data_IF_964565159495
#
_entry.id   IF_964565159495
#
_cell.length_a   1.000
_cell.length_b   1.000
_cell.length_c   1.000
_cell.angle_alpha   90.00
_cell.angle_beta   90.00
_cell.angle_gamma   90.00
#
_symmetry.space_group_name_H-M   'P 1'
#
loop_
_entity.id
_entity.type
_entity.pdbx_description
1 polymer ?
#
# COMPACT_ATOMS: atom_id res chain seq x y z
N UNK A 1 17.11 0.53 10.05
CA UNK A 1 15.91 1.42 9.80
C UNK A 1 14.90 0.09 9.19
N UNK A 2 13.59 0.13 10.01
CA UNK A 2 12.64 -0.70 9.71
C UNK A 2 12.25 -0.29 8.43
N UNK A 3 12.58 -1.36 7.22
CA UNK A 3 11.41 -0.59 5.71
C UNK A 3 9.98 -1.64 6.33
N UNK A 4 8.65 -0.68 6.44
CA UNK A 4 7.44 -1.53 6.48
C UNK A 4 7.31 -1.53 4.93
N UNK A 5 8.29 -2.43 4.22
CA UNK A 5 7.66 -2.64 3.08
C UNK A 5 6.50 -3.43 2.76
N UNK A 6 6.09 -2.86 2.08
CA UNK A 6 4.37 -3.39 1.61
C UNK A 6 4.24 -4.82 1.62
N UNK A 7 4.16 -5.27 2.64
CA UNK A 7 3.85 -7.12 2.92
C UNK A 7 3.14 -7.43 1.94
N UNK A 8 2.20 -6.28 1.32
CA UNK A 8 1.16 -6.51 0.25
C UNK A 8 1.24 -6.49 -0.69
N UNK A 9 2.65 -6.07 -1.54
CA UNK A 9 2.45 -6.10 -2.97
C UNK A 9 3.66 -7.45 -3.60
N UNK A 10 3.02 -7.29 -4.92
CA UNK A 10 4.05 -8.82 -5.11
C UNK A 10 6.24 -7.96 -4.93
N UNK A 11 6.38 -8.53 -3.97
CA UNK A 11 7.79 -8.19 -3.39
C UNK A 11 8.90 -8.32 -4.84
N UNK A 12 8.86 -9.13 -5.55
CA UNK A 12 9.84 -9.20 -6.53
C UNK A 12 9.61 -7.89 -7.51
N UNK A 13 8.71 -7.22 -7.78
CA UNK A 13 8.62 -6.05 -8.84
C UNK A 13 8.54 -4.99 -7.85
N UNK A 14 8.21 -4.73 -6.78
CA UNK A 14 8.61 -3.43 -5.83
C UNK A 14 9.86 -3.71 -5.38
N UNK A 15 10.42 -4.94 -5.24
CA UNK A 15 12.19 -4.73 -4.73
C UNK A 15 12.95 -4.67 -6.22
N UNK A 16 12.49 -4.74 -7.38
CA UNK A 16 13.35 -4.10 -8.13
C UNK A 16 13.14 -2.44 -8.27
N UNK A 17 12.58 -2.36 -8.51
CA UNK A 17 12.08 -0.50 -8.22
C UNK A 17 12.93 0.34 -6.84
N UNK A 18 12.58 -0.15 -5.60
CA UNK A 18 13.45 -0.15 -4.63
C UNK A 18 14.57 0.02 -4.80
N UNK A 19 14.89 -1.27 -5.51
CA UNK A 19 16.71 -1.56 -5.62
C UNK A 19 17.35 -0.42 -6.80
N UNK A 20 16.52 0.09 -7.46
CA UNK A 20 16.87 0.95 -8.50
C UNK A 20 16.86 2.77 -7.74
N UNK A 21 16.12 2.84 -6.81
CA UNK A 21 15.84 4.02 -6.37
C UNK A 21 17.07 4.04 -5.10
N UNK A 22 17.17 2.95 -4.36
CA UNK A 22 18.26 2.66 -2.63
C UNK A 22 18.66 1.60 -3.02
N UNK A 23 20.21 1.38 -3.98
CA UNK A 23 21.14 0.87 -4.46
C UNK A 23 21.86 0.03 -3.34
N UNK A 24 21.84 1.10 -2.17
CA UNK A 24 22.03 0.52 -0.88
C UNK A 24 21.39 0.23 0.22
N UNK A 25 20.61 -0.52 -0.12
CA UNK A 25 19.42 -1.09 0.54
C UNK A 25 20.00 -2.44 0.88
N UNK A 26 20.29 -3.06 2.27
CA UNK A 26 20.57 -3.91 2.76
C UNK A 26 18.99 -5.13 2.78
N UNK A 27 19.36 -6.41 2.62
CA UNK A 27 17.99 -7.12 2.66
C UNK A 27 18.69 -8.08 3.76
N UNK A 28 17.69 -8.56 4.43
CA UNK A 28 17.89 -9.67 5.68
C UNK A 28 18.56 -11.08 4.76
N UNK A 29 19.39 -11.96 5.03
CA UNK A 29 19.24 -13.03 4.54
C UNK A 29 18.56 -14.25 5.34
N UNK A 30 18.50 -15.17 4.16
CA UNK A 30 17.93 -16.26 4.45
C UNK A 30 18.61 -17.23 5.22
N UNK A 31 19.70 -16.74 5.18
CA UNK A 31 20.88 -18.01 6.40
C UNK A 31 20.50 -17.52 7.75
N UNK A 32 19.34 -17.42 8.27
CA UNK A 32 19.32 -17.62 10.29
C UNK A 32 20.06 -18.49 10.74
N UNK A 33 20.52 -19.23 10.30
CA UNK A 33 21.13 -20.27 11.09
C UNK A 33 19.82 -21.35 11.69
N UNK A 34 18.54 -21.33 10.91
CA UNK A 34 17.26 -22.20 11.60
C UNK A 34 16.96 -22.76 10.09
N UNK A 35 16.49 -23.81 10.18
CA UNK A 35 16.21 -24.89 9.18
C UNK A 35 14.78 -24.53 9.15
N UNK A 36 14.13 -22.93 8.43
CA UNK A 36 13.00 -22.97 8.02
C UNK A 36 12.60 -22.85 6.87
N UNK A 37 11.64 -23.13 6.81
CA UNK A 37 11.12 -22.71 4.74
C UNK A 37 10.76 -21.93 4.53
N UNK A 38 11.32 -20.38 4.35
CA UNK A 38 10.87 -18.99 3.86
C UNK A 38 10.17 -19.01 2.71
N UNK A 39 10.47 -19.96 1.53
CA UNK A 39 9.48 -20.27 0.18
C UNK A 39 7.89 -20.74 0.32
N UNK A 40 8.06 -20.96 1.81
CA UNK A 40 6.23 -21.07 1.90
C UNK A 40 5.67 -20.19 2.56
N UNK A 41 4.52 -19.93 1.22
CA UNK A 41 2.98 -19.14 1.39
C UNK A 41 2.62 -19.67 2.56
N UNK A 42 2.17 -18.67 3.62
CA UNK A 42 1.43 -19.33 5.08
C UNK A 42 0.05 -18.79 4.61
N UNK A 43 0.13 -18.21 3.77
CA UNK A 43 -1.03 -17.24 3.75
C UNK A 43 -1.87 -17.76 1.85
N UNK A 44 -1.83 -18.85 1.35
CA UNK A 44 -2.11 -19.22 0.15
C UNK A 44 -3.53 -19.48 -0.06
N UNK A 45 -3.80 -18.37 -1.06
CA UNK A 45 -5.33 -18.19 -1.49
C UNK A 45 -6.24 -17.27 -0.51
N UNK A 46 -5.61 -16.25 0.51
CA UNK A 46 -5.73 -15.24 1.53
C UNK A 46 -6.32 -14.23 0.83
N UNK A 47 -5.44 -14.12 0.11
CA UNK A 47 -5.58 -12.33 -1.05
C UNK A 47 -6.80 -12.24 -1.09
N UNK A 48 -7.38 -13.50 -2.42
CA UNK A 48 -8.28 -13.92 -2.91
C UNK A 48 -9.34 -14.02 -2.74
N UNK A 49 -9.33 -14.41 -1.26
CA UNK A 49 -11.04 -14.90 -0.67
C UNK A 49 -11.45 -13.33 -0.10
N UNK A 50 -12.48 -13.25 0.33
CA UNK A 50 -13.08 -12.58 1.05
C UNK A 50 -13.34 -12.37 2.52
N UNK A 51 -13.22 -13.82 2.56
CA UNK A 51 -12.68 -13.86 4.39
C UNK A 51 -11.78 -13.32 5.43
N UNK A 52 -11.97 -12.71 6.23
CA UNK A 52 -10.96 -11.97 6.92
C UNK A 52 -11.07 -12.79 8.26
N UNK A 53 -9.79 -13.25 8.70
CA UNK A 53 -9.49 -13.72 9.39
C UNK A 53 -9.32 -13.55 11.08
N UNK A 54 -9.43 -12.06 11.25
CA UNK A 54 -9.53 -11.55 12.40
C UNK A 54 -10.76 -10.95 12.48
N UNK A 55 -11.12 -10.80 13.58
CA UNK A 55 -12.35 -9.54 13.78
C UNK A 55 -12.23 -8.31 14.03
N UNK A 56 -12.78 -7.43 13.03
CA UNK A 56 -12.98 -6.38 11.90
C UNK A 56 -14.35 -5.67 12.83
N UNK A 57 -13.87 -4.15 13.76
CA UNK A 57 -15.03 -3.56 14.35
C UNK A 57 -15.82 -2.82 12.97
N UNK A 58 -15.59 -2.37 11.99
CA UNK A 58 -15.86 -1.34 11.02
C UNK A 58 -15.84 -2.37 9.17
N UNK A 59 -17.44 -2.38 8.53
CA UNK A 59 -17.12 -3.20 7.73
C UNK A 59 -17.48 -2.05 6.34
N UNK A 60 -16.69 -2.17 5.73
CA UNK A 60 -17.76 -1.61 4.39
C UNK A 60 -17.08 -2.37 2.91
N UNK A 61 -18.33 -2.29 2.13
CA UNK A 61 -18.46 -3.34 0.79
C UNK A 61 -17.72 -2.48 -0.46
N UNK A 62 -17.74 -0.74 -0.12
CA UNK A 62 -17.27 -0.36 -1.20
C UNK A 62 -16.20 -0.81 -2.33
N UNK A 63 -14.70 -1.56 -1.42
CA UNK A 63 -14.06 -2.70 -1.95
C UNK A 63 -13.84 -3.76 -1.81
N UNK A 64 -13.40 -4.72 -2.70
CA UNK A 64 -12.90 -6.07 -2.17
C UNK A 64 -12.41 -5.89 -0.62
N UNK A 65 -12.43 -6.66 0.52
CA UNK A 65 -11.66 -6.61 1.69
C UNK A 65 -10.12 -6.43 1.51
N UNK A 66 -9.60 -7.00 0.57
CA UNK A 66 -8.30 -6.93 0.11
C UNK A 66 -7.74 -5.94 -1.06
N UNK A 67 -8.79 -5.56 -1.53
CA UNK A 67 -8.28 -4.10 -2.04
C UNK A 67 -7.41 -3.63 -1.61
N UNK A 68 -5.94 -3.59 -2.11
CA UNK A 68 -4.67 -2.72 -2.12
C UNK A 68 -5.11 -1.20 -2.00
N UNK A 69 -5.09 -0.51 -1.02
CA UNK A 69 -5.23 0.70 -0.82
C UNK A 69 -3.76 1.89 -0.84
N UNK A 70 -3.88 2.60 -1.21
CA UNK A 70 -2.47 3.56 -1.07
C UNK A 70 -2.96 5.09 0.21
N UNK A 71 -3.05 4.96 1.49
CA UNK A 71 -3.00 5.64 2.46
C UNK A 71 -2.32 7.06 2.45
N UNK A 72 -2.93 8.10 2.29
CA UNK A 72 -2.23 9.13 2.52
C UNK A 72 -2.79 10.12 3.57
N UNK A 73 -1.96 10.55 4.48
CA UNK A 73 -2.30 11.15 5.79
C UNK A 73 -1.72 12.05 5.89
N UNK A 74 -2.53 13.49 6.02
CA UNK A 74 -2.53 15.18 6.29
C UNK A 74 -3.09 15.61 7.79
N UNK A 75 -2.09 15.50 8.48
CA UNK A 75 -2.74 15.81 9.52
C UNK A 75 -3.86 14.94 10.59
N UNK A 76 -5.25 15.47 10.82
CA UNK A 76 -5.97 14.41 11.00
C UNK A 76 -7.06 13.87 9.69
N UNK A 77 -6.55 14.20 8.66
CA UNK A 77 -7.25 13.73 7.83
C UNK A 77 -6.26 12.79 6.36
N UNK A 78 -7.19 11.95 5.87
CA UNK A 78 -6.82 10.35 5.57
C UNK A 78 -7.51 10.25 4.57
N UNK A 79 -6.98 9.68 3.13
CA UNK A 79 -7.51 9.51 2.07
C UNK A 79 -6.91 8.54 1.34
N UNK A 80 -7.95 7.64 0.77
CA UNK A 80 -7.70 6.05 0.16
C UNK A 80 -7.65 5.70 -0.95
N UNK A 81 -6.51 5.38 -1.51
CA UNK A 81 -6.25 5.79 -2.93
C UNK A 81 -6.35 3.86 -3.58
N UNK A 82 -8.00 3.27 -4.21
CA UNK A 82 -7.65 2.32 -4.55
C UNK A 82 -6.89 1.90 -5.77
N UNK A 83 -6.37 0.09 -5.80
CA UNK A 83 -5.43 0.08 -6.83
C UNK A 83 -6.20 0.32 -7.72
N UNK A 84 -7.32 -0.44 -7.76
CA UNK A 84 -8.35 -0.25 -9.24
C UNK A 84 -8.81 0.82 -9.70
N UNK A 85 -8.69 1.67 -8.68
CA UNK A 85 -9.41 3.30 -9.15
C UNK A 85 -8.27 4.13 -9.66
N UNK A 86 -6.48 3.37 -8.89
CA UNK A 86 -5.73 3.88 -9.56
C UNK A 86 -5.37 3.27 -11.28
N UNK A 87 -5.48 2.33 -11.12
CA UNK A 87 -5.82 1.61 -12.77
C UNK A 87 -6.15 2.60 -13.71
N UNK A 88 -7.36 3.27 -13.70
CA UNK A 88 -8.60 3.90 -14.34
C UNK A 88 -7.73 5.25 -14.83
N UNK A 89 -6.46 5.81 -14.31
CA UNK A 89 -6.12 7.05 -14.21
C UNK A 89 -4.87 7.22 -14.90
N UNK A 90 -4.55 8.26 -15.87
CA UNK A 90 -2.97 8.61 -16.06
C UNK A 90 -2.31 9.15 -15.01
N UNK A 91 -1.35 8.44 -14.91
CA UNK A 91 -0.12 8.60 -13.81
C UNK A 91 0.78 9.19 -14.19
N UNK A 92 1.39 10.16 -13.90
CA UNK A 92 1.32 10.94 -12.69
C UNK A 92 0.24 11.68 -12.74
N UNK A 93 -0.54 11.79 -11.40
CA UNK A 93 -1.45 12.93 -10.95
C UNK A 93 -1.47 13.53 -9.81
N UNK A 94 -2.21 14.99 -9.87
CA UNK A 94 -2.27 15.83 -8.61
C UNK A 94 -3.68 15.95 -8.30
N UNK A 95 -3.52 15.57 -6.57
CA UNK A 95 -4.63 15.95 -5.90
C UNK A 95 -4.67 16.16 -4.40
N UNK A 96 -5.49 16.28 -3.81
CA UNK A 96 -5.14 17.11 -1.91
C UNK A 96 -5.96 16.08 -1.50
N UNK A 97 -5.33 16.01 0.08
CA UNK A 97 -5.94 15.64 1.04
C UNK A 97 -5.76 16.96 2.41
N UNK A 98 -6.92 16.84 2.65
CA UNK A 98 -6.55 18.34 3.21
C UNK A 98 -6.02 19.69 2.56
N UNK A 99 -5.26 20.06 2.99
CA UNK A 99 -4.56 21.00 2.79
C UNK A 99 -3.07 21.27 1.69
N UNK A 100 -2.76 19.40 1.92
CA UNK A 100 -1.79 19.06 1.11
C UNK A 100 -1.77 18.50 -0.04
N UNK A 101 -1.31 19.33 -1.08
CA UNK A 101 -0.97 18.94 -2.23
C UNK A 101 -0.19 17.76 -2.81
N UNK A 102 -0.46 16.58 -3.44
CA UNK A 102 -0.39 15.76 -3.74
C UNK A 102 0.21 14.83 -5.04
N UNK A 103 1.23 14.58 -5.35
CA UNK A 103 1.50 14.14 -6.76
C UNK A 103 2.10 12.28 -6.68
N UNK A 104 0.44 11.76 -6.98
CA UNK A 104 0.87 10.22 -7.11
C UNK A 104 1.13 9.91 -8.55
N UNK A 105 2.10 8.73 -8.11
CA UNK A 105 2.73 8.22 -9.39
C UNK A 105 2.38 6.33 -9.34
N UNK A 106 1.53 5.81 -9.92
CA UNK A 106 1.13 4.22 -9.91
C UNK A 106 1.78 3.62 -11.55
N UNK A 107 2.94 2.78 -11.21
CA UNK A 107 3.53 1.96 -12.28
C UNK A 107 2.83 0.47 -12.51
N UNK A 108 2.97 0.43 -13.28
CA UNK A 108 2.03 -1.37 -13.69
C UNK A 108 1.53 -1.88 -12.48
N UNK A 109 0.63 -1.60 -12.20
CA UNK A 109 -0.33 -1.66 -11.58
C UNK A 109 -0.16 -2.23 -10.05
N UNK A 110 1.05 -2.11 -9.38
CA UNK A 110 1.79 -2.56 -8.42
C UNK A 110 2.24 -1.68 -7.35
N UNK A 111 3.31 -0.78 -7.99
CA UNK A 111 4.38 0.05 -7.54
C UNK A 111 3.67 1.33 -7.02
N UNK A 112 3.21 2.14 -6.19
CA UNK A 112 2.72 3.59 -5.79
C UNK A 112 3.34 4.14 -4.82
N UNK A 113 4.16 5.67 -5.22
CA UNK A 113 4.57 6.48 -4.90
C UNK A 113 3.57 7.91 -4.51
N UNK A 114 4.01 8.35 -3.50
CA UNK A 114 3.01 9.69 -3.14
C UNK A 114 4.18 11.00 -2.76
N UNK A 115 4.58 12.25 -3.38
CA UNK A 115 4.97 13.06 -3.25
C UNK A 115 4.40 14.91 -2.99
N UNK A 116 5.13 15.21 -2.13
CA UNK A 116 4.48 16.51 -2.61
C UNK A 116 5.08 17.38 -4.07
N UNK A 117 4.85 18.16 -4.03
CA UNK A 117 4.89 19.16 -5.91
C UNK A 117 6.32 19.34 -5.85
N UNK A 118 7.60 19.80 -4.70
CA UNK A 118 8.53 19.47 -4.73
C UNK A 118 9.54 17.93 -4.87
N UNK A 119 8.61 17.00 -4.71
CA UNK A 119 8.94 15.59 -5.19
C UNK A 119 9.76 15.24 -3.87
N UNK A 120 9.58 15.67 -2.53
CA UNK A 120 9.34 15.37 -1.74
C UNK A 120 8.80 14.08 -0.86
N UNK A 121 8.86 13.06 0.08
CA UNK A 121 8.17 11.89 -0.25
C UNK A 121 7.36 12.51 0.96
N UNK A 122 5.31 12.05 0.91
CA UNK A 122 4.67 12.55 1.60
C UNK A 122 4.50 11.05 2.51
N UNK A 123 4.01 11.67 3.85
CA UNK A 123 3.51 10.58 4.81
C UNK A 123 2.50 9.74 4.00
N UNK A 124 2.81 8.19 3.61
CA UNK A 124 1.81 7.27 3.12
C UNK A 124 2.46 5.44 3.41
N UNK A 125 1.29 5.14 3.21
CA UNK A 125 1.73 3.71 2.72
C UNK A 125 0.41 3.12 2.76
N UNK A 126 0.58 1.42 1.89
CA UNK A 126 -0.28 0.73 1.47
C UNK A 126 -0.80 -0.24 2.45
N UNK A 127 -1.75 -0.52 2.29
CA UNK A 127 -2.86 -1.49 2.87
C UNK A 127 -3.68 -1.86 2.62
N UNK A 128 -4.03 -2.92 3.10
CA UNK A 128 -5.80 -3.81 2.57
C UNK A 128 -6.74 -2.46 2.89
N UNK A 129 -7.89 -2.75 2.27
CA UNK A 129 -8.98 -1.64 2.65
C UNK A 129 -9.51 -2.29 3.92
N UNK A 130 -9.87 -3.63 4.20
CA UNK A 130 -10.32 -4.12 5.43
C UNK A 130 -9.75 -3.77 6.71
N UNK A 131 -8.14 -4.19 6.59
CA UNK A 131 -7.04 -3.42 7.63
C UNK A 131 -7.32 -1.88 8.12
N UNK A 132 -7.40 -0.87 6.83
CA UNK A 132 -7.42 0.55 7.26
C UNK A 132 -8.73 0.62 8.22
N UNK A 133 -9.95 0.43 6.50
CA UNK A 133 -11.35 0.57 7.38
C UNK A 133 -11.56 0.42 8.61
N UNK A 134 -11.24 -0.24 9.49
CA UNK A 134 -11.67 -0.91 10.62
C UNK A 134 -11.01 -0.21 11.71
N UNK A 135 -9.90 0.94 11.52
CA UNK A 135 -9.47 1.99 11.99
C UNK A 135 -9.51 3.28 12.04
N UNK A 136 -9.69 3.00 10.69
CA UNK A 136 -10.02 4.92 10.11
C UNK A 136 -11.62 4.55 9.17
N UNK A 137 -12.36 4.96 9.89
CA UNK A 137 -13.68 4.66 9.07
C UNK A 137 -13.91 6.21 7.91
N UNK A 138 -13.92 6.89 8.51
CA UNK A 138 -14.03 8.34 8.19
C UNK A 138 -12.74 9.05 7.35
N UNK A 139 -12.28 7.62 6.53
CA UNK A 139 -10.94 8.15 5.81
C UNK A 139 -11.70 8.45 4.70
N UNK A 140 -11.53 9.16 3.69
CA UNK A 140 -11.99 10.04 2.48
C UNK A 140 -11.99 9.13 1.11
N UNK A 141 -12.31 8.76 0.62
CA UNK A 141 -11.97 8.12 -0.77
C UNK A 141 -11.74 8.57 -2.14
N UNK A 142 -10.78 7.87 -2.77
CA UNK A 142 -10.49 8.62 -4.42
C UNK A 142 -11.81 8.16 -4.77
N UNK A 143 -12.16 8.59 -5.62
CA UNK A 143 -13.37 7.83 -7.53
C UNK A 143 -12.76 8.77 -8.39
N UNK A 144 -12.81 8.50 -9.35
CA UNK A 144 -12.69 8.76 -10.83
C UNK A 144 -14.36 8.18 -11.32
#
# INVERSE_FOLDING_TARGET
MILITNEFTNLKDVEKEWKEEHPHTRVLSRDTGFGRNYDRDLYGGYEDSTSVWFPINHKNNRFHPKEKVLIIVSGDITKAYAFSELKKVKTPFEDKVGDLSVVINFKDGKYVKASDKLGNPVQSFVSYWFAWYTFKPDTLVFTK
#
